data_IF_842958659627
#
_entry.id   IF_842958659627
#
_cell.length_a   1.000
_cell.length_b   1.000
_cell.length_c   1.000
_cell.angle_alpha   90.00
_cell.angle_beta   90.00
_cell.angle_gamma   90.00
#
_symmetry.space_group_name_H-M   'P 1'
#
loop_
_entity.id
_entity.type
_entity.pdbx_description
1 polymer ?
#
# COMPACT_ATOMS: atom_id res chain seq x y z
N UNK A 1 -23.34 4.79 -44.71
CA UNK A 1 -23.87 5.59 -43.13
C UNK A 1 -22.60 4.41 -42.76
N UNK A 2 -21.51 4.91 -42.20
CA UNK A 2 -21.11 4.08 -40.99
C UNK A 2 -21.00 4.78 -40.39
N UNK A 3 -21.12 4.71 -39.03
CA UNK A 3 -21.18 5.76 -37.41
C UNK A 3 -20.01 5.36 -36.86
N UNK A 4 -19.07 6.29 -37.04
CA UNK A 4 -17.84 6.36 -36.16
C UNK A 4 -18.42 5.52 -34.62
N UNK A 5 -17.94 5.33 -34.11
CA UNK A 5 -18.01 4.94 -32.30
C UNK A 5 -16.73 5.33 -31.99
N UNK A 6 -16.58 6.84 -31.48
CA UNK A 6 -15.45 7.22 -31.09
C UNK A 6 -15.42 6.50 -29.93
N UNK A 7 -14.15 5.34 -28.84
CA UNK A 7 -14.24 4.47 -28.00
C UNK A 7 -13.15 5.06 -28.04
N UNK A 8 -12.95 6.01 -26.84
CA UNK A 8 -11.84 6.37 -26.62
C UNK A 8 -10.85 5.16 -25.61
N UNK A 9 -9.57 5.20 -26.36
CA UNK A 9 -8.80 4.13 -25.65
C UNK A 9 -8.24 4.27 -24.46
N UNK A 10 -8.47 4.78 -23.46
CA UNK A 10 -8.04 5.23 -22.33
C UNK A 10 -8.53 4.86 -20.99
N UNK A 11 -9.52 4.22 -20.92
CA UNK A 11 -10.47 3.70 -20.18
C UNK A 11 -11.01 2.21 -20.04
N UNK A 12 -10.02 1.14 -21.14
CA UNK A 12 -10.11 0.46 -20.89
C UNK A 12 -9.23 -0.68 -20.26
N UNK A 13 -8.08 -0.10 -19.58
CA UNK A 13 -6.62 -0.66 -19.32
C UNK A 13 -6.76 -0.73 -17.96
N UNK A 14 -8.24 -0.17 -16.84
CA UNK A 14 -8.57 -0.66 -15.77
C UNK A 14 -9.39 -1.89 -16.08
N UNK A 15 -8.79 -2.80 -16.33
CA UNK A 15 -10.01 -4.75 -16.06
C UNK A 15 -9.96 -5.07 -14.65
N UNK A 16 -11.08 -4.70 -14.49
CA UNK A 16 -12.24 -5.02 -13.38
C UNK A 16 -11.53 -6.80 -13.71
N UNK A 17 -10.76 -6.92 -12.54
CA UNK A 17 -11.11 -8.78 -12.05
C UNK A 17 -12.97 -8.85 -11.39
N UNK A 18 -13.28 -10.38 -11.89
CA UNK A 18 -14.04 -10.52 -12.21
C UNK A 18 -14.69 -10.43 -10.73
N UNK A 19 -13.74 -10.63 -9.56
CA UNK A 19 -13.61 -10.50 -8.15
C UNK A 19 -14.21 -9.42 -7.88
N UNK A 20 -13.89 -7.93 -8.68
CA UNK A 20 -13.93 -6.68 -8.56
C UNK A 20 -12.88 -5.73 -7.92
N UNK A 21 -11.42 -6.54 -7.36
CA UNK A 21 -10.30 -6.07 -7.55
C UNK A 21 -9.88 -4.91 -8.62
N UNK A 22 -9.57 -4.04 -7.98
CA UNK A 22 -8.66 -2.78 -8.51
C UNK A 22 -6.79 -3.43 -8.59
N UNK A 23 -6.59 -3.07 -9.57
CA UNK A 23 -5.53 -3.51 -9.81
C UNK A 23 -4.53 -2.30 -10.78
N UNK A 24 -2.93 -2.38 -10.29
CA UNK A 24 -2.56 -1.38 -10.85
C UNK A 24 -1.29 -1.62 -10.62
N UNK A 25 -0.19 -1.04 -12.25
CA UNK A 25 1.34 -1.07 -11.66
C UNK A 25 1.84 -0.07 -11.20
N UNK A 26 2.73 -0.30 -10.25
CA UNK A 26 3.40 0.90 -9.48
C UNK A 26 4.58 1.17 -10.28
N UNK A 27 4.37 2.42 -10.83
CA UNK A 27 5.11 3.13 -11.16
C UNK A 27 6.33 3.94 -10.95
N UNK A 28 5.95 4.36 -8.53
CA UNK A 28 6.92 4.82 -8.00
C UNK A 28 6.63 4.78 -6.64
N UNK A 29 7.40 4.42 -5.51
CA UNK A 29 7.28 4.83 -4.45
C UNK A 29 7.28 6.00 -3.95
N UNK A 30 6.57 6.19 -2.79
CA UNK A 30 6.54 7.81 -2.43
C UNK A 30 7.65 7.66 -1.02
N UNK A 31 6.84 6.69 0.15
CA UNK A 31 7.66 6.22 1.24
C UNK A 31 6.92 5.21 1.39
N UNK A 32 7.25 5.16 2.73
CA UNK A 32 6.93 3.21 3.12
C UNK A 32 5.62 2.57 3.38
N UNK A 33 4.64 3.22 3.08
CA UNK A 33 3.17 3.37 3.17
C UNK A 33 2.12 4.08 1.83
N UNK A 34 2.87 4.88 0.98
CA UNK A 34 2.55 5.75 -0.15
C UNK A 34 3.12 4.99 -1.45
N UNK A 35 2.21 4.79 -2.06
CA UNK A 35 2.66 4.49 -3.59
C UNK A 35 1.99 5.40 -4.74
N UNK A 36 2.34 5.15 -5.95
CA UNK A 36 1.67 5.71 -7.02
C UNK A 36 2.03 5.03 -8.43
N UNK A 37 0.47 4.48 -8.71
CA UNK A 37 0.54 3.68 -9.76
C UNK A 37 -0.30 4.18 -11.34
N UNK A 38 0.04 3.39 -12.40
CA UNK A 38 -0.69 4.32 -13.31
C UNK A 38 -0.25 5.47 -13.75
N UNK A 39 -1.10 6.33 -14.52
CA UNK A 39 -0.98 7.84 -14.19
C UNK A 39 -0.82 8.88 -13.53
N UNK A 40 -0.15 8.31 -12.00
CA UNK A 40 -0.15 9.07 -10.96
C UNK A 40 -1.10 9.29 -10.05
N UNK A 41 -1.80 7.74 -9.68
CA UNK A 41 -2.78 7.81 -8.66
C UNK A 41 -2.07 7.12 -7.71
N UNK A 42 -2.27 8.18 -6.40
CA UNK A 42 -1.81 7.45 -5.44
C UNK A 42 -2.26 7.06 -4.39
N UNK A 43 -1.86 6.02 -3.83
CA UNK A 43 -2.28 4.96 -3.19
C UNK A 43 -1.78 4.94 -1.88
N UNK A 44 -2.68 5.31 -0.40
CA UNK A 44 -2.34 5.43 0.54
C UNK A 44 -2.36 4.23 1.43
N UNK A 45 -1.44 3.14 1.88
CA UNK A 45 -2.05 1.72 2.67
C UNK A 45 -2.64 2.33 3.97
N UNK A 46 -3.83 1.50 3.97
CA UNK A 46 -4.87 1.47 5.75
C UNK A 46 -4.05 0.50 6.53
N UNK A 47 -4.35 1.24 7.63
CA UNK A 47 -4.00 0.51 9.01
C UNK A 47 -2.60 -0.08 9.59
N UNK A 48 -1.43 1.21 8.76
CA UNK A 48 -0.36 1.54 8.90
C UNK A 48 0.29 2.72 9.05
N UNK A 49 1.24 2.66 9.49
CA UNK A 49 2.00 4.70 9.62
C UNK A 49 3.44 3.85 9.63
N UNK A 50 4.45 4.16 8.82
CA UNK A 50 5.47 4.30 7.99
C UNK A 50 6.56 5.78 8.47
N UNK A 51 7.88 5.99 9.12
CA UNK A 51 8.46 7.13 9.30
C UNK A 51 8.26 7.68 8.05
N UNK A 52 7.73 9.05 7.92
CA UNK A 52 8.21 9.88 7.03
C UNK A 52 9.36 10.71 6.36
N UNK A 53 9.05 10.22 4.80
CA UNK A 53 10.49 10.61 4.12
C UNK A 53 10.28 12.27 4.19
N UNK A 54 10.95 12.84 4.18
CA UNK A 54 10.75 14.54 3.92
C UNK A 54 12.32 15.64 4.04
N UNK A 55 11.90 16.79 4.49
CA UNK A 55 13.18 17.61 4.65
C UNK A 55 14.27 17.35 5.67
N UNK A 56 13.66 16.78 6.33
CA UNK A 56 14.67 15.70 7.73
C UNK A 56 13.48 14.61 7.53
N UNK A 57 14.39 13.02 6.89
CA UNK A 57 14.08 12.20 7.73
C UNK A 57 14.04 11.70 9.21
N UNK A 58 12.58 11.27 9.11
CA UNK A 58 12.56 10.09 10.90
C UNK A 58 13.23 9.25 10.28
N UNK A 59 13.52 8.41 11.78
CA UNK A 59 14.26 7.58 12.34
C UNK A 59 13.70 6.32 11.03
N UNK A 60 14.76 5.62 10.33
CA UNK A 60 14.36 4.14 9.58
C UNK A 60 13.44 5.19 8.39
N UNK A 61 12.89 5.82 7.84
CA UNK A 61 12.38 6.02 6.67
C UNK A 61 12.70 5.52 5.78
N UNK A 62 14.15 5.96 5.36
CA UNK A 62 14.62 5.78 3.91
C UNK A 62 14.45 4.07 4.15
N UNK A 63 14.91 3.02 4.78
CA UNK A 63 14.94 1.88 4.93
C UNK A 63 13.48 0.96 4.61
N UNK A 64 12.24 2.22 5.50
CA UNK A 64 11.01 1.30 5.19
C UNK A 64 10.48 1.86 3.52
N UNK A 65 11.19 3.04 2.62
CA UNK A 65 10.60 3.11 1.76
C UNK A 65 11.56 2.09 0.74
N UNK A 66 12.43 1.74 1.16
CA UNK A 66 13.51 0.90 0.21
C UNK A 66 12.30 -0.83 0.37
N UNK A 67 12.57 -0.71 1.66
CA UNK A 67 11.98 -2.12 1.92
C UNK A 67 10.34 -2.20 0.76
N UNK A 68 9.69 -1.12 0.79
CA UNK A 68 8.30 -1.06 0.41
C UNK A 68 8.77 -1.34 -1.22
N UNK A 69 9.48 -0.47 -1.73
CA UNK A 69 10.71 -0.43 -2.94
C UNK A 69 10.41 -1.64 -3.86
N UNK A 70 11.06 -2.54 -2.59
CA UNK A 70 11.53 -4.32 -2.92
C UNK A 70 10.15 -4.96 -3.02
N UNK A 71 8.98 -4.87 -2.28
CA UNK A 71 7.98 -5.15 -2.24
C UNK A 71 7.12 -5.07 -3.67
N UNK A 72 7.31 -3.96 -3.69
CA UNK A 72 5.87 -3.41 -5.09
C UNK A 72 6.57 -2.58 -6.16
N UNK A 73 7.41 -2.29 -6.32
CA UNK A 73 7.98 -1.55 -7.50
C UNK A 73 8.10 -1.98 -8.85
N UNK A 74 7.20 -1.31 -9.96
CA UNK A 74 7.34 -2.54 -11.41
C UNK A 74 6.27 -3.42 -10.96
N UNK A 75 6.04 -4.12 -9.92
CA UNK A 75 4.62 -5.25 -10.22
C UNK A 75 3.59 -4.57 -10.20
N UNK A 76 2.50 -5.48 -10.59
CA UNK A 76 1.54 -5.39 -10.46
C UNK A 76 0.68 -5.53 -9.32
N UNK A 77 -0.15 -4.71 -8.51
CA UNK A 77 -0.74 -4.85 -7.37
C UNK A 77 -2.03 -5.03 -7.58
N UNK A 78 -2.98 -5.57 -6.80
CA UNK A 78 -4.24 -5.62 -6.22
C UNK A 78 -4.41 -4.98 -5.28
N UNK A 79 -5.96 -3.94 -5.54
CA UNK A 79 -5.97 -2.97 -4.40
C UNK A 79 -7.52 -3.61 -3.56
N UNK A 80 -7.21 -3.34 -2.28
CA UNK A 80 -8.70 -3.92 -1.63
C UNK A 80 -9.04 -2.66 -1.21
N UNK A 81 -10.45 -2.26 -1.32
CA UNK A 81 -11.19 -1.05 -0.52
C UNK A 81 -11.39 -1.72 0.80
N UNK A 82 -11.53 -0.97 2.06
CA UNK A 82 -12.38 -1.03 2.90
C UNK A 82 -13.39 -0.03 2.87
N UNK A 83 -14.14 0.51 3.51
CA UNK A 83 -15.14 1.93 3.54
C UNK A 83 -14.53 2.97 2.79
N UNK A 84 -13.86 3.39 3.34
CA UNK A 84 -13.42 4.62 2.34
C UNK A 84 -12.60 5.07 1.18
N UNK A 85 -13.07 5.96 0.11
CA UNK A 85 -12.31 5.60 -0.43
C UNK A 85 -11.10 6.32 -0.98
N UNK A 86 -11.02 7.78 -0.47
CA UNK A 86 -9.96 8.43 -0.36
C UNK A 86 -9.73 9.38 0.70
N UNK A 87 -8.67 9.83 0.96
CA UNK A 87 -8.28 10.41 2.40
C UNK A 87 -8.89 12.10 1.65
N UNK A 88 -8.69 13.22 2.68
CA UNK A 88 -8.54 14.54 2.20
C UNK A 88 -7.85 15.21 1.46
N UNK A 89 -6.58 14.33 1.58
CA UNK A 89 -5.86 14.69 0.13
C UNK A 89 -5.93 13.96 -1.24
N UNK A 90 -7.05 13.37 -1.37
CA UNK A 90 -7.48 12.69 -2.93
C UNK A 90 -6.60 11.34 -3.16
N UNK A 91 -5.79 10.88 -2.20
CA UNK A 91 -5.47 9.49 -2.20
C UNK A 91 -6.10 8.48 -1.79
N UNK A 92 -5.81 7.45 -2.55
CA UNK A 92 -7.02 6.04 -2.34
C UNK A 92 -6.62 5.42 -1.43
N UNK A 93 -7.54 4.65 -0.18
CA UNK A 93 -7.32 4.08 0.87
C UNK A 93 -7.66 2.81 0.22
N UNK A 94 -6.50 1.97 0.72
CA UNK A 94 -6.21 0.29 0.53
C UNK A 94 -5.54 -0.54 1.05
N UNK A 95 -5.96 -1.83 1.29
CA UNK A 95 -4.81 -3.06 1.45
C UNK A 95 -4.05 -3.03 -0.16
N UNK A 96 -3.09 -3.39 -0.01
CA UNK A 96 -1.75 -3.42 -0.85
C UNK A 96 -1.22 -4.77 -1.47
N UNK A 97 -2.15 -5.88 -2.04
CA UNK A 97 -1.23 -7.00 -2.54
C UNK A 97 -0.38 -7.03 -3.28
N UNK A 98 0.73 -8.11 -3.74
CA UNK A 98 1.40 -8.68 -4.54
C UNK A 98 1.01 -10.04 -4.53
N UNK A 99 1.34 -11.05 -5.94
CA UNK A 99 1.60 -11.85 -6.62
C UNK A 99 0.11 -12.36 -6.61
N UNK A 100 0.06 -14.15 -6.44
CA UNK A 100 -1.40 -14.29 -6.80
C UNK A 100 -1.53 -15.54 -6.26
N UNK A 101 -2.78 -16.14 -5.81
CA UNK A 101 -3.26 -17.43 -5.44
C UNK A 101 -2.29 -17.76 -4.12
N UNK A 102 -1.68 -19.00 -4.00
CA UNK A 102 -1.22 -19.25 -2.92
C UNK A 102 0.27 -17.90 -2.12
N UNK A 103 0.83 -17.54 -3.56
CA UNK A 103 1.89 -16.98 -3.54
C UNK A 103 1.68 -14.91 -2.96
N UNK A 104 -0.03 -14.97 -3.03
CA UNK A 104 -0.84 -13.48 -2.33
C UNK A 104 -0.24 -13.32 -1.20
N UNK A 105 0.52 -11.75 -0.91
CA UNK A 105 1.18 -11.11 -0.24
C UNK A 105 0.64 -10.05 0.17
N UNK A 106 -0.39 -9.72 1.54
CA UNK A 106 -0.41 -8.10 2.06
C UNK A 106 0.56 -7.91 2.49
N UNK A 107 1.27 -6.40 1.36
CA UNK A 107 2.09 -5.31 1.59
C UNK A 107 1.82 -5.11 2.47
N UNK A 108 1.02 -4.43 3.68
CA UNK A 108 1.23 -3.69 4.83
C UNK A 108 1.23 -4.54 5.82
N UNK A 109 0.94 -5.94 5.83
CA UNK A 109 1.07 -6.81 6.93
C UNK A 109 2.65 -6.74 7.11
N UNK A 110 3.10 -7.14 5.83
CA UNK A 110 4.50 -7.53 5.86
C UNK A 110 5.62 -6.24 5.87
N UNK A 111 4.94 -5.26 5.94
CA UNK A 111 5.95 -3.76 6.38
C UNK A 111 5.73 -3.90 7.77
N UNK A 112 4.70 -4.18 8.62
CA UNK A 112 4.39 -4.24 9.97
C UNK A 112 5.02 -5.49 10.83
N UNK A 113 5.16 -6.13 10.25
CA UNK A 113 5.72 -7.71 10.89
C UNK A 113 6.90 -7.57 10.94
N UNK A 114 8.01 -7.08 9.33
CA UNK A 114 9.42 -6.88 9.78
C UNK A 114 9.96 -5.73 10.37
N UNK A 115 8.70 -4.67 10.86
CA UNK A 115 9.11 -3.51 11.69
C UNK A 115 9.45 -2.65 11.16
N UNK A 116 9.04 -2.34 9.57
CA UNK A 116 9.13 -0.91 8.85
C UNK A 116 8.08 -0.39 9.18
N UNK A 117 6.96 -0.57 9.57
CA UNK A 117 5.99 -0.23 10.02
C UNK A 117 5.45 -0.24 11.44
N UNK A 118 4.59 1.09 11.88
CA UNK A 118 3.66 0.97 13.00
C UNK A 118 2.43 0.66 12.67
N UNK A 119 1.26 -0.22 13.57
CA UNK A 119 0.30 -0.53 13.14
C UNK A 119 -0.78 0.89 13.62
N UNK A 120 -1.59 1.25 12.99
CA UNK A 120 -2.13 3.08 12.73
C UNK A 120 -3.20 2.59 12.60
N UNK A 121 -4.58 2.88 13.46
CA UNK A 121 -6.11 2.39 13.36
C UNK A 121 -6.77 3.82 13.22
N UNK A 122 -7.45 3.55 12.14
CA UNK A 122 -8.36 4.90 11.24
C UNK A 122 -9.78 4.25 11.76
N UNK A 123 -10.47 4.32 12.19
CA UNK A 123 -11.85 4.42 11.71
C UNK A 123 -12.55 4.77 10.67
N UNK A 124 -13.61 5.00 10.10
CA UNK A 124 -14.10 3.21 9.68
C UNK A 124 -13.10 1.96 8.75
N UNK A 125 -11.60 2.33 8.83
CA UNK A 125 -11.49 1.12 7.68
C UNK A 125 -10.35 0.84 8.87
N UNK A 126 -11.07 -0.05 9.69
CA UNK A 126 -10.31 -1.25 10.06
C UNK A 126 -10.38 -3.11 9.88
N UNK A 127 -10.63 -3.22 8.90
CA UNK A 127 -11.33 -4.59 9.01
C UNK A 127 -10.08 -5.50 9.10
N UNK A 128 -8.62 -4.93 9.40
CA UNK A 128 -7.65 -5.61 9.79
C UNK A 128 -6.36 -5.32 10.35
N UNK A 129 -7.40 -4.66 11.77
CA UNK A 129 -6.93 -3.49 12.71
C UNK A 129 -6.05 -4.79 14.20
N UNK A 130 -6.53 -5.97 14.17
CA UNK A 130 -6.29 -7.13 14.58
C UNK A 130 -5.07 -8.06 14.18
N UNK A 131 -4.49 -7.82 13.13
CA UNK A 131 -3.82 -8.25 12.09
C UNK A 131 -2.82 -7.43 12.30
N UNK A 132 -2.44 -6.74 12.20
CA UNK A 132 -1.43 -5.32 12.62
C UNK A 132 -0.92 -5.08 13.30
N UNK A 133 -1.57 -4.87 14.66
CA UNK A 133 -1.46 -4.82 15.96
C UNK A 133 -0.94 -6.57 16.51
N UNK A 134 -1.01 -7.65 16.21
CA UNK A 134 -0.28 -8.76 15.88
C UNK A 134 1.00 -8.97 15.74
N UNK A 135 0.60 -8.02 14.12
CA UNK A 135 2.42 -7.89 13.73
C UNK A 135 3.08 -7.00 14.40
N UNK A 136 2.74 -6.19 14.85
CA UNK A 136 3.51 -4.95 15.21
C UNK A 136 4.05 -5.26 16.64
N UNK A 137 3.58 -6.43 17.22
CA UNK A 137 3.91 -6.72 18.75
C UNK A 137 5.28 -7.59 18.57
N UNK A 138 4.51 -8.78 17.76
CA UNK A 138 5.97 -9.82 17.28
C UNK A 138 6.89 -8.40 16.71
N UNK A 139 7.19 -7.48 15.94
CA UNK A 139 7.88 -7.01 15.48
C UNK A 139 8.86 -6.56 16.99
N UNK A 140 8.18 -5.97 18.05
CA UNK A 140 8.77 -4.80 18.83
C UNK A 140 9.18 -6.06 19.61
N UNK A 141 8.55 -7.47 20.15
CA UNK A 141 9.59 -8.44 21.05
C UNK A 141 10.63 -8.71 20.46
N UNK A 142 10.54 -9.19 19.09
CA UNK A 142 11.79 -9.29 18.69
C UNK A 142 13.15 -8.20 17.92
N UNK A 143 12.38 -7.03 18.31
CA UNK A 143 13.57 -5.88 18.22
C UNK A 143 14.16 -5.83 16.73
N UNK A 144 13.15 -5.67 15.86
CA UNK A 144 12.83 -5.87 14.46
C UNK A 144 12.61 -4.19 14.28
N UNK A 145 13.39 -3.91 12.97
CA UNK A 145 13.68 -2.54 12.22
C UNK A 145 13.64 -1.69 13.13
N UNK A 146 12.57 -0.52 12.95
CA UNK A 146 12.28 0.74 14.29
C UNK A 146 12.29 0.54 15.76
N UNK A 147 12.45 -0.92 15.77
CA UNK A 147 11.80 -1.42 17.78
C UNK A 147 13.65 -1.65 17.74
N UNK A 148 14.80 -1.84 16.77
CA UNK A 148 16.07 -1.91 17.26
C UNK A 148 17.02 -0.63 16.90
N UNK A 149 16.40 0.18 15.93
CA UNK A 149 17.26 1.24 15.04
C UNK A 149 16.92 2.44 15.84
N UNK A 150 15.30 2.35 16.23
CA UNK A 150 15.45 4.17 16.49
C UNK A 150 14.56 4.22 18.34
N UNK A 151 14.93 3.15 19.12
CA UNK A 151 14.64 2.72 20.55
C UNK A 151 15.47 3.59 21.37
#
# INVERSE_FOLDING_TARGET
>A
MCKRVFIDNFLKDLFEDPFGSETGIVGRVIDGDTIEIGDGIKVRYIGIDTPEVGSKNECFALEAKKKNEELVLGKNVSLEKDFSEKDKYGRLLRYVYVGEGENKIMVNEALVKEGFANAYTYPPDVKYKDLFLNAERRARVNKLGLWLKCS
#
